data_IF_891436479649
#
_entry.id   IF_891436479649
#
_cell.length_a   1.000
_cell.length_b   1.000
_cell.length_c   1.000
_cell.angle_alpha   90.00
_cell.angle_beta   90.00
_cell.angle_gamma   90.00
#
_symmetry.space_group_name_H-M   'P 1'
#
loop_
_entity.id
_entity.type
_entity.pdbx_description
1 polymer ?
#
# COMPACT_ATOMS: atom_id res chain seq x y z
N UNK A 1 3.93 -17.39 -21.73
CA UNK A 1 4.70 -16.82 -20.86
C UNK A 1 4.12 -16.99 -19.48
N UNK A 2 4.40 -17.69 -18.47
CA UNK A 2 3.59 -18.06 -17.16
C UNK A 2 4.57 -17.68 -16.35
N UNK A 3 5.93 -18.02 -16.28
CA UNK A 3 7.23 -17.06 -15.57
C UNK A 3 6.86 -15.83 -15.44
N UNK A 4 6.76 -15.20 -14.58
CA UNK A 4 7.14 -13.81 -14.39
C UNK A 4 8.35 -13.26 -14.09
N UNK A 5 9.33 -13.80 -13.49
CA UNK A 5 10.69 -13.41 -13.86
C UNK A 5 11.32 -13.87 -15.67
N UNK A 6 11.17 -14.44 -16.44
CA UNK A 6 11.37 -14.42 -17.80
C UNK A 6 10.78 -13.34 -17.87
N UNK A 7 9.67 -12.96 -17.67
CA UNK A 7 9.10 -11.05 -18.36
C UNK A 7 10.09 -10.33 -17.99
N UNK A 8 10.29 -10.34 -16.52
CA UNK A 8 11.18 -9.08 -15.92
C UNK A 8 12.83 -9.24 -17.10
N UNK A 9 13.33 -10.60 -17.09
CA UNK A 9 14.90 -10.78 -18.00
C UNK A 9 14.51 -10.18 -19.45
N UNK A 10 13.54 -10.58 -19.80
CA UNK A 10 13.01 -9.95 -21.64
C UNK A 10 13.07 -8.26 -21.40
N UNK A 11 12.37 -8.09 -20.49
CA UNK A 11 11.51 -6.85 -20.49
C UNK A 11 13.00 -6.04 -19.95
N UNK A 12 14.45 -6.44 -19.11
CA UNK A 12 15.78 -6.17 -19.15
C UNK A 12 16.46 -6.15 -20.37
N UNK A 13 16.89 -7.02 -20.95
CA UNK A 13 17.59 -7.20 -22.35
C UNK A 13 16.72 -5.71 -23.26
N UNK A 14 15.78 -6.08 -23.31
CA UNK A 14 15.25 -5.10 -24.27
C UNK A 14 15.45 -3.47 -24.04
N UNK A 15 15.02 -3.23 -22.73
CA UNK A 15 15.02 -2.01 -22.34
C UNK A 15 16.39 -1.58 -21.89
N UNK A 16 17.46 -2.22 -21.46
CA UNK A 16 18.64 -1.76 -21.21
C UNK A 16 19.44 -0.99 -21.98
N UNK A 17 19.24 -1.20 -23.53
CA UNK A 17 20.05 -0.27 -24.81
C UNK A 17 18.94 0.97 -25.38
N UNK A 18 17.54 0.94 -24.49
CA UNK A 18 16.69 2.04 -24.73
C UNK A 18 17.28 2.95 -24.29
N UNK A 19 16.60 4.83 -24.75
CA UNK A 19 16.57 5.55 -23.52
C UNK A 19 14.74 5.59 -23.23
N UNK A 20 14.81 5.08 -21.99
CA UNK A 20 12.98 5.23 -21.89
C UNK A 20 12.90 6.19 -21.17
N UNK A 21 11.55 7.30 -21.46
CA UNK A 21 11.92 8.56 -20.58
C UNK A 21 10.97 8.37 -19.47
N UNK A 22 9.70 7.58 -19.53
CA UNK A 22 8.78 6.97 -18.74
C UNK A 22 8.47 5.83 -18.04
N UNK A 23 8.00 5.20 -16.55
CA UNK A 23 7.65 3.76 -16.63
C UNK A 23 6.44 3.96 -15.81
N UNK A 24 5.25 3.08 -16.23
CA UNK A 24 4.67 3.16 -15.92
C UNK A 24 3.86 1.69 -15.17
N UNK A 25 3.85 2.02 -14.31
CA UNK A 25 3.91 0.68 -12.83
C UNK A 25 3.98 0.30 -11.41
N UNK A 26 3.65 -0.98 -10.71
CA UNK A 26 3.47 -1.18 -9.34
C UNK A 26 4.83 -1.01 -9.24
N UNK A 27 5.29 -0.42 -7.84
CA UNK A 27 6.68 0.17 -7.44
C UNK A 27 7.70 -1.10 -7.61
N UNK A 28 6.54 -2.11 -6.86
CA UNK A 28 7.36 -4.08 -6.02
C UNK A 28 8.26 -4.29 -7.06
N UNK A 29 6.95 -4.12 -8.88
CA UNK A 29 8.13 -4.74 -9.91
C UNK A 29 8.82 -4.10 -10.23
N UNK A 30 9.02 -2.34 -10.65
CA UNK A 30 9.60 -1.44 -11.27
C UNK A 30 10.68 -1.70 -10.44
N UNK A 31 11.28 -2.08 -8.97
CA UNK A 31 12.23 -2.12 -8.14
C UNK A 31 12.94 -3.48 -8.59
N UNK A 32 12.01 -3.91 -9.16
CA UNK A 32 12.34 -5.78 -9.41
C UNK A 32 13.74 -5.46 -10.66
N UNK A 33 13.06 -4.88 -11.86
CA UNK A 33 13.47 -4.59 -12.90
C UNK A 33 14.72 -3.39 -13.17
N UNK A 34 14.35 -2.11 -12.32
CA UNK A 34 15.50 -1.45 -11.96
C UNK A 34 16.96 -2.30 -11.59
N UNK A 35 17.07 -3.11 -10.54
CA UNK A 35 18.08 -4.02 -9.89
C UNK A 35 18.47 -5.21 -10.95
N UNK A 36 17.76 -5.26 -12.08
CA UNK A 36 18.30 -6.16 -13.07
C UNK A 36 18.95 -5.05 -13.83
N UNK A 37 18.27 -3.86 -14.47
CA UNK A 37 19.31 -3.30 -15.13
C UNK A 37 20.83 -2.94 -14.55
N UNK A 38 20.58 -2.42 -12.96
CA UNK A 38 21.88 -1.91 -12.40
C UNK A 38 23.17 -3.52 -12.47
N UNK A 39 22.24 -4.62 -12.23
CA UNK A 39 23.33 -5.62 -12.14
C UNK A 39 23.91 -6.08 -14.12
N UNK A 40 22.60 -5.32 -14.61
CA UNK A 40 23.44 -5.36 -16.53
C UNK A 40 24.42 -4.34 -16.72
N UNK A 41 24.22 -3.58 -16.16
CA UNK A 41 25.28 -1.74 -16.83
C UNK A 41 26.03 -1.87 -15.69
N UNK A 42 26.15 -2.42 -14.36
CA UNK A 42 27.34 -2.09 -13.80
C UNK A 42 27.01 -0.67 -13.01
N UNK A 43 26.02 -0.01 -12.75
CA UNK A 43 25.48 1.02 -12.58
C UNK A 43 24.72 1.11 -10.72
N UNK A 44 24.67 2.00 -10.46
CA UNK A 44 23.47 2.26 -9.36
C UNK A 44 22.60 3.05 -9.36
N UNK A 45 22.33 3.72 -10.27
CA UNK A 45 21.66 5.23 -11.13
C UNK A 45 20.91 4.59 -12.27
N UNK A 46 19.88 4.59 -12.31
CA UNK A 46 18.46 4.48 -13.37
C UNK A 46 19.35 5.49 -14.46
N UNK A 47 18.95 6.55 -14.09
CA UNK A 47 19.82 7.96 -15.12
C UNK A 47 21.11 7.38 -15.73
N UNK A 48 21.76 7.02 -15.14
CA UNK A 48 23.24 6.11 -16.04
C UNK A 48 22.63 5.55 -17.19
N UNK A 49 21.62 4.35 -17.31
CA UNK A 49 20.86 4.00 -17.95
C UNK A 49 19.89 4.60 -19.30
N UNK A 50 18.75 5.20 -18.44
CA UNK A 50 17.49 5.80 -19.47
C UNK A 50 18.39 7.48 -18.47
N UNK A 51 19.01 8.27 -19.79
CA UNK A 51 19.52 9.94 -19.23
C UNK A 51 18.63 10.85 -19.81
N UNK A 52 17.43 10.18 -20.29
CA UNK A 52 15.93 10.86 -20.70
C UNK A 52 14.72 10.26 -19.72
N UNK A 53 14.97 9.96 -18.73
CA UNK A 53 14.00 9.55 -17.56
C UNK A 53 13.87 10.40 -16.59
N UNK A 54 11.95 10.89 -17.02
CA UNK A 54 11.56 11.94 -16.17
C UNK A 54 10.52 11.78 -15.62
N UNK A 55 9.32 10.63 -15.84
CA UNK A 55 8.27 10.62 -15.32
C UNK A 55 8.23 8.95 -14.60
N UNK A 56 7.06 8.99 -13.83
CA UNK A 56 6.81 7.43 -12.97
C UNK A 56 5.53 7.50 -12.50
N UNK A 57 4.68 6.98 -13.92
CA UNK A 57 3.40 6.69 -13.12
C UNK A 57 3.05 5.53 -12.26
N UNK A 58 2.83 5.53 -10.97
CA UNK A 58 2.57 4.45 -9.89
C UNK A 58 0.99 4.54 -9.67
N UNK A 59 0.55 3.22 -9.62
CA UNK A 59 -0.54 3.02 -9.31
C UNK A 59 -0.71 1.36 -8.57
N UNK A 60 -1.96 0.86 -7.85
CA UNK A 60 -2.15 -0.36 -7.50
C UNK A 60 -1.64 -0.34 -5.35
N UNK A 61 -0.40 0.03 -5.63
CA UNK A 61 -0.38 0.14 -4.50
C UNK A 61 0.35 1.50 -3.28
N UNK A 62 0.22 2.47 -2.25
CA UNK A 62 0.76 3.30 -2.43
C UNK A 62 1.83 3.37 -2.14
N UNK A 63 2.47 4.38 -2.69
CA UNK A 63 3.56 5.05 -3.24
C UNK A 63 4.23 5.70 -2.40
N UNK A 64 3.99 5.81 -0.61
CA UNK A 64 4.35 6.47 0.03
C UNK A 64 5.68 5.86 0.84
N UNK A 65 5.90 4.68 0.97
CA UNK A 65 6.80 3.66 1.29
C UNK A 65 7.85 3.34 0.67
N UNK A 66 7.96 3.61 -1.00
CA UNK A 66 8.99 3.61 -1.58
C UNK A 66 9.51 4.45 -2.25
N UNK A 67 8.75 5.59 -1.61
CA UNK A 67 9.04 7.38 -2.58
C UNK A 67 10.64 7.20 -2.58
N UNK A 68 11.32 6.97 -0.82
CA UNK A 68 12.63 7.37 -0.33
C UNK A 68 13.76 6.67 -1.48
N UNK A 69 13.25 5.17 -1.89
CA UNK A 69 13.85 4.00 -2.47
C UNK A 69 14.16 4.84 -3.44
N UNK A 70 13.13 4.83 -4.51
CA UNK A 70 12.64 5.29 -5.86
C UNK A 70 13.50 6.68 -6.05
N UNK A 71 14.25 7.65 -4.76
CA UNK A 71 14.94 8.79 -5.04
C UNK A 71 16.22 8.12 -5.01
N UNK A 72 16.32 7.23 -3.98
CA UNK A 72 18.14 6.54 -4.04
C UNK A 72 18.39 5.93 -5.74
N UNK A 73 17.16 5.23 -6.20
CA UNK A 73 17.28 4.36 -7.69
C UNK A 73 17.67 4.92 -8.29
N UNK A 74 16.76 6.29 -8.40
CA UNK A 74 16.47 7.56 -9.76
C UNK A 74 17.46 8.67 -8.98
N UNK A 75 18.52 9.06 -9.38
CA UNK A 75 19.29 9.97 -8.29
C UNK A 75 19.15 11.46 -9.84
N UNK A 76 18.99 12.72 -9.27
CA UNK A 76 19.31 13.98 -10.05
C UNK A 76 17.74 14.24 -9.76
N UNK A 77 17.24 15.81 -10.60
CA UNK A 77 16.49 16.70 -10.73
C UNK A 77 15.82 16.41 -11.41
N UNK A 78 14.43 16.74 -11.68
CA UNK A 78 13.23 16.61 -12.84
C UNK A 78 12.68 15.41 -12.74
N UNK A 79 12.97 14.28 -11.76
CA UNK A 79 11.68 12.98 -12.01
C UNK A 79 10.22 13.53 -11.35
N UNK A 80 9.39 13.54 -11.88
CA UNK A 80 8.04 13.51 -11.72
C UNK A 80 7.32 11.98 -11.24
N UNK A 81 6.46 11.54 -10.13
CA UNK A 81 5.94 10.80 -9.46
C UNK A 81 4.57 11.00 -9.50
N UNK A 82 3.88 10.54 -10.76
CA UNK A 82 2.00 10.67 -10.60
C UNK A 82 1.08 9.56 -10.73
N UNK A 83 0.63 9.62 -9.31
CA UNK A 83 -0.54 8.64 -8.71
C UNK A 83 -2.27 8.55 -10.14
N UNK A 84 -1.72 7.44 -10.42
CA UNK A 84 -3.35 6.68 -10.75
C UNK A 84 -4.10 5.78 -10.05
N UNK A 85 -5.39 5.98 -10.07
CA UNK A 85 -6.37 4.51 -9.53
C UNK A 85 -6.99 4.47 -10.40
N UNK A 86 -7.04 3.42 -11.06
CA UNK A 86 -7.17 2.15 -11.99
C UNK A 86 -7.07 0.40 -11.72
N UNK A 87 -8.00 -0.34 -12.16
CA UNK A 87 -8.32 -1.94 -11.49
C UNK A 87 -8.49 -2.27 -12.94
N UNK A 88 -8.85 -3.62 -12.69
CA UNK A 88 -9.12 -4.10 -14.25
C UNK A 88 -10.94 -4.07 -14.62
N UNK A 89 -11.34 -3.74 -13.34
CA UNK A 89 -13.25 -2.96 -12.99
C UNK A 89 -12.76 -1.30 -14.62
N UNK A 90 -12.38 -0.34 -14.11
CA UNK A 90 -11.96 0.53 -14.58
C UNK A 90 -10.87 1.72 -14.00
N UNK A 91 -11.04 2.95 -15.00
CA UNK A 91 -10.20 4.05 -14.57
C UNK A 91 -10.98 5.33 -13.60
N UNK A 92 -10.49 5.52 -12.78
CA UNK A 92 -11.64 6.03 -11.94
C UNK A 92 -10.77 7.23 -10.98
N UNK A 93 -9.60 7.90 -11.00
CA UNK A 93 -9.01 9.12 -10.64
C UNK A 93 -7.36 9.21 -11.20
N UNK A 94 -7.17 10.31 -11.24
CA UNK A 94 -5.47 10.62 -11.63
C UNK A 94 -4.62 11.72 -11.30
N UNK A 95 -3.73 11.96 -10.69
CA UNK A 95 -2.80 13.07 -10.12
C UNK A 95 -2.55 13.87 -11.23
N UNK A 96 -3.43 15.09 -11.53
CA UNK A 96 -3.18 16.07 -12.56
C UNK A 96 -2.57 17.19 -11.85
N UNK A 97 -1.95 17.12 -10.98
CA UNK A 97 -0.99 18.11 -10.04
C UNK A 97 0.13 18.06 -9.99
N UNK A 98 1.13 18.18 -10.24
CA UNK A 98 2.47 17.27 -10.30
C UNK A 98 3.04 17.40 -8.13
N UNK A 99 2.70 18.44 -7.40
CA UNK A 99 3.23 18.67 -6.13
C UNK A 99 1.57 18.57 -5.19
N UNK A 100 0.64 17.34 -5.64
CA UNK A 100 -0.43 17.23 -5.17
C UNK A 100 -0.19 15.92 -4.39
N UNK A 101 -1.22 15.89 -3.19
CA UNK A 101 -0.94 14.35 -2.39
C UNK A 101 -2.71 13.45 -2.94
N UNK A 102 -3.30 14.60 -3.76
CA UNK A 102 -4.72 13.59 -4.57
C UNK A 102 -4.74 13.69 -5.66
N UNK A 103 -6.03 13.05 -6.47
CA UNK A 103 -6.34 12.55 -7.09
C UNK A 103 -8.04 12.88 -7.85
N UNK A 104 -7.38 13.44 -8.88
CA UNK A 104 -8.73 14.31 -9.89
C UNK A 104 -9.35 13.16 -10.14
N UNK A 105 -10.77 13.02 -9.45
CA UNK A 105 -11.63 11.77 -9.48
C UNK A 105 -12.47 11.81 -11.09
N UNK A 106 -13.02 10.76 -11.60
CA UNK A 106 -13.24 11.21 -13.31
C UNK A 106 -15.03 10.48 -13.44
N UNK A 107 -15.43 11.49 -13.10
CA UNK A 107 -16.94 10.54 -13.05
C UNK A 107 -17.75 10.51 -14.65
N UNK A 108 -16.98 11.34 -15.58
CA UNK A 108 -17.01 11.30 -17.48
C UNK A 108 -16.58 10.30 -17.69
N UNK A 109 -15.98 8.98 -17.08
CA UNK A 109 -15.14 7.80 -17.60
C UNK A 109 -16.25 6.60 -18.00
N UNK A 110 -17.77 6.95 -17.82
CA UNK A 110 -18.68 5.47 -17.94
C UNK A 110 -18.64 5.00 -16.62
N UNK A 111 -18.16 5.33 -15.54
CA UNK A 111 -18.20 5.12 -14.32
C UNK A 111 -19.14 5.73 -13.12
N UNK A 112 -20.42 5.13 -12.39
CA UNK A 112 -21.41 5.52 -11.71
C UNK A 112 -20.85 5.65 -10.68
N UNK A 113 -21.00 6.31 -9.25
CA UNK A 113 -20.52 6.04 -8.04
C UNK A 113 -20.56 6.17 -7.47
N UNK A 114 -21.29 5.20 -6.15
CA UNK A 114 -21.81 5.35 -4.45
C UNK A 114 -20.78 5.17 -3.85
N UNK A 115 -21.04 5.72 -2.77
CA UNK A 115 -20.09 5.75 -1.27
C UNK A 115 -20.48 5.30 -0.10
N UNK A 116 -19.90 4.27 0.34
CA UNK A 116 -20.54 3.72 1.84
C UNK A 116 -19.68 4.06 2.48
N UNK A 117 -20.07 4.73 3.61
CA UNK A 117 -19.72 5.48 5.03
C UNK A 117 -19.32 4.24 5.82
N UNK A 118 -18.02 4.31 6.86
CA UNK A 118 -16.64 3.71 7.07
C UNK A 118 -17.89 2.62 8.28
N UNK A 119 -18.88 3.56 9.11
CA UNK A 119 -19.82 3.00 9.39
C UNK A 119 -20.85 2.12 8.79
N UNK A 120 -21.14 2.02 8.21
CA UNK A 120 -22.12 1.28 7.24
C UNK A 120 -21.43 -0.09 6.45
N UNK A 121 -20.08 0.07 6.38
CA UNK A 121 -19.32 -1.04 5.53
C UNK A 121 -19.39 -2.57 6.06
N UNK A 122 -20.02 -2.72 7.25
CA UNK A 122 -19.91 -4.08 7.61
C UNK A 122 -21.44 -4.53 7.48
N UNK A 123 -22.57 -4.03 7.19
CA UNK A 123 -24.01 -3.92 6.88
C UNK A 123 -23.98 -4.77 5.87
N UNK A 124 -25.05 -6.02 5.79
CA UNK A 124 -25.44 -6.61 4.53
C UNK A 124 -26.42 -5.95 3.77
N UNK A 125 -26.81 -4.78 3.82
CA UNK A 125 -27.70 -3.59 3.18
C UNK A 125 -27.12 -2.34 3.61
N UNK A 126 -25.66 -2.47 3.10
CA UNK A 126 -25.23 -0.56 3.26
C UNK A 126 -25.81 0.49 2.75
N UNK A 127 -25.82 1.78 3.38
CA UNK A 127 -26.45 2.75 2.81
C UNK A 127 -25.36 3.22 1.88
N UNK A 128 -25.63 3.62 0.62
CA UNK A 128 -24.84 4.23 0.08
C UNK A 128 -25.34 6.05 0.00
N UNK A 129 -24.21 6.73 -0.27
CA UNK A 129 -24.22 7.76 -0.37
C UNK A 129 -23.68 8.36 -1.91
N UNK A 130 -24.41 9.31 -2.31
CA UNK A 130 -24.20 10.32 -4.03
C UNK A 130 -23.05 11.34 -3.56
N UNK A 131 -22.96 11.70 -4.67
CA UNK A 131 -21.79 12.48 -4.78
C UNK A 131 -21.94 14.35 -4.01
N UNK A 132 -22.98 14.24 -3.82
CA UNK A 132 -23.38 15.38 -2.96
C UNK A 132 -23.82 15.52 -1.86
N UNK A 133 -23.69 14.06 -1.12
CA UNK A 133 -23.42 13.03 0.38
C UNK A 133 -22.66 13.30 1.26
N UNK A 134 -21.10 13.08 -0.01
CA UNK A 134 -19.72 12.94 0.90
C UNK A 134 -19.13 13.93 1.80
N UNK A 135 -18.52 14.16 2.59
CA UNK A 135 -17.84 15.03 3.76
C UNK A 135 -16.30 14.83 3.24
N UNK A 136 -15.64 15.59 3.43
CA UNK A 136 -14.14 15.69 3.40
C UNK A 136 -13.91 14.83 4.63
N UNK A 137 -12.24 14.44 4.70
CA UNK A 137 -11.74 13.67 5.92
C UNK A 137 -12.28 12.53 6.37
N UNK A 138 -13.61 12.06 5.65
CA UNK A 138 -14.08 10.39 6.04
C UNK A 138 -13.85 9.76 4.74
N UNK A 139 -13.60 8.77 5.44
CA UNK A 139 -13.14 6.93 4.60
C UNK A 139 -14.44 6.79 4.24
N UNK A 140 -14.90 5.93 2.85
CA UNK A 140 -15.61 5.80 2.09
C UNK A 140 -15.27 4.24 1.37
N UNK A 141 -16.53 3.45 1.29
CA UNK A 141 -15.87 1.93 0.51
C UNK A 141 -16.39 2.30 -0.87
N UNK A 142 -15.90 2.21 -2.06
CA UNK A 142 -16.40 2.62 -3.45
C UNK A 142 -16.87 1.50 -4.24
N UNK A 143 -18.28 1.83 -4.52
CA UNK A 143 -19.31 1.28 -5.24
C UNK A 143 -19.32 1.41 -6.30
N UNK A 144 -19.38 1.18 -7.60
CA UNK A 144 -19.44 1.30 -8.93
C UNK A 144 -20.50 0.97 -10.00
N UNK A 145 -20.94 1.53 -10.96
CA UNK A 145 -21.56 0.75 -11.98
C UNK A 145 -21.31 1.38 -13.35
N UNK A 146 -20.48 0.09 -13.94
CA UNK A 146 -19.85 0.51 -15.29
C UNK A 146 -20.81 0.13 -16.57
N UNK A 147 -20.48 1.08 -17.37
CA UNK A 147 -20.83 0.60 -18.96
C UNK A 147 -20.50 -0.36 -19.68
N UNK A 148 -19.50 -1.22 -18.83
CA UNK A 148 -19.15 -2.44 -19.31
C UNK A 148 -19.49 -3.72 -17.97
N UNK A 149 -21.31 -3.32 -17.70
CA UNK A 149 -22.32 -4.59 -17.21
C UNK A 149 -21.30 -4.91 -15.66
N UNK A 150 -20.73 -4.04 -14.89
CA UNK A 150 -20.33 -4.10 -13.51
C UNK A 150 -21.96 -3.40 -12.97
N UNK A 151 -22.79 -4.11 -11.72
CA UNK A 151 -23.55 -3.35 -11.16
C UNK A 151 -23.74 -3.43 -9.65
N UNK A 152 -23.74 -2.08 -9.16
CA UNK A 152 -23.41 -1.73 -7.77
C UNK A 152 -22.09 -2.10 -7.29
N UNK A 153 -21.28 -2.95 -7.68
CA UNK A 153 -20.39 -3.45 -8.01
C UNK A 153 -19.21 -3.08 -6.45
N UNK A 154 -18.45 -3.62 -5.80
CA UNK A 154 -17.73 -2.85 -4.37
C UNK A 154 -16.47 -3.33 -5.01
N UNK A 155 -15.74 -2.25 -5.42
CA UNK A 155 -14.44 -2.24 -5.81
C UNK A 155 -13.14 -2.76 -4.71
N UNK A 156 -13.72 -2.69 -3.46
CA UNK A 156 -12.99 -3.43 -2.46
C UNK A 156 -11.94 -2.16 -1.50
N UNK A 157 -11.40 -1.07 -2.25
CA UNK A 157 -11.04 -0.12 -2.21
C UNK A 157 -11.74 1.35 -1.12
N UNK A 158 -10.72 1.84 -0.28
CA UNK A 158 -11.85 3.13 0.61
C UNK A 158 -10.66 4.32 -0.02
N UNK A 159 -11.57 5.53 -0.37
CA UNK A 159 -11.14 6.76 -0.39
C UNK A 159 -11.85 7.62 0.75
N UNK A 160 -10.72 8.53 0.81
CA UNK A 160 -11.13 9.58 1.33
C UNK A 160 -11.01 10.96 0.20
N UNK A 161 -11.98 12.04 0.90
CA UNK A 161 -12.40 13.45 -0.11
C UNK A 161 -11.70 14.25 0.59
N UNK A 162 -10.70 14.72 -0.65
CA UNK A 162 -9.79 16.00 0.26
C UNK A 162 -10.77 17.32 -0.25
N UNK A 163 -11.10 17.18 -1.58
CA UNK A 163 -11.91 18.48 -1.94
C UNK A 163 -13.08 18.05 -2.75
N UNK A 164 -14.39 18.19 -2.15
CA UNK A 164 -15.62 18.10 -2.84
C UNK A 164 -15.99 18.90 -4.43
N UNK A 165 -15.61 20.13 -4.49
CA UNK A 165 -15.57 20.09 -5.77
C UNK A 165 -14.42 20.93 -6.62
N UNK A 166 -13.45 20.59 -7.45
CA UNK A 166 -13.94 19.34 -8.41
C UNK A 166 -13.39 18.25 -7.50
N UNK A 167 -14.37 17.43 -7.30
CA UNK A 167 -14.27 15.95 -6.51
C UNK A 167 -12.60 15.44 -6.59
N UNK A 168 -11.70 15.51 -5.59
CA UNK A 168 -10.25 14.87 -5.04
C UNK A 168 -10.66 13.88 -4.45
N UNK A 169 -9.82 12.95 -4.62
CA UNK A 169 -9.58 11.81 -3.52
C UNK A 169 -8.12 11.35 -3.09
N UNK A 170 -7.87 10.48 -2.14
CA UNK A 170 -6.84 10.06 -2.12
C UNK A 170 -7.23 9.09 -1.51
N UNK A 171 -6.59 7.54 -2.03
CA UNK A 171 -6.83 6.31 -1.54
C UNK A 171 -6.65 5.94 -0.18
N UNK A 172 -7.43 5.58 0.68
CA UNK A 172 -7.27 5.39 2.40
C UNK A 172 -6.91 4.12 2.68
N UNK A 173 -6.79 2.95 1.61
CA UNK A 173 -6.75 1.56 1.92
C UNK A 173 -7.81 0.77 0.88
N UNK A 174 -8.19 -0.47 1.65
CA UNK A 174 -8.67 -1.43 1.16
C UNK A 174 -9.76 -2.03 1.95
N UNK A 175 -11.43 -2.14 2.06
CA UNK A 175 -11.95 -2.54 2.49
C UNK A 175 -11.98 -4.18 3.55
N UNK A 176 -10.94 -4.91 2.85
CA UNK A 176 -10.48 -5.90 3.28
C UNK A 176 -9.44 -6.03 4.11
N UNK A 177 -8.35 -4.95 4.27
CA UNK A 177 -7.25 -5.12 4.44
C UNK A 177 -7.10 -3.90 5.53
N UNK A 178 -7.54 -4.60 7.06
CA UNK A 178 -7.60 -3.59 8.04
C UNK A 178 -7.92 -4.40 9.75
N UNK A 179 -6.95 -4.09 10.53
CA UNK A 179 -7.44 -4.97 12.04
C UNK A 179 -8.22 -4.35 12.66
N UNK A 180 -9.28 -4.79 12.71
CA UNK A 180 -10.59 -4.35 14.00
C UNK A 180 -11.13 -5.22 14.47
N UNK A 181 -9.90 -6.33 15.11
CA UNK A 181 -10.12 -7.34 16.16
C UNK A 181 -10.68 -7.03 17.36
N UNK A 182 -10.57 -5.05 18.19
CA UNK A 182 -10.42 -4.99 19.29
C UNK A 182 -11.59 -3.52 19.28
N UNK A 183 -11.91 -2.95 18.09
CA UNK A 183 -12.45 -2.23 17.85
C UNK A 183 -11.72 -0.69 17.17
N UNK A 184 -10.53 -1.24 16.52
CA UNK A 184 -9.53 -0.27 16.57
C UNK A 184 -9.80 0.29 15.07
N UNK A 185 -9.97 -0.44 14.04
CA UNK A 185 -10.37 0.22 12.75
C UNK A 185 -8.73 0.58 11.98
N UNK A 186 -7.97 0.22 12.25
CA UNK A 186 -6.52 -0.19 11.49
C UNK A 186 -6.62 -0.34 10.52
N UNK A 187 -6.64 0.41 8.88
CA UNK A 187 -6.51 0.60 7.94
C UNK A 187 -5.29 0.37 7.09
N UNK A 188 -4.79 0.20 5.95
CA UNK A 188 -3.77 0.19 5.40
C UNK A 188 -2.85 1.34 5.50
N UNK A 189 -3.83 2.81 5.36
CA UNK A 189 -3.21 4.00 5.26
C UNK A 189 -2.63 4.40 6.64
N UNK A 190 -3.06 3.90 8.22
CA UNK A 190 -2.66 4.22 9.11
C UNK A 190 -1.36 3.50 9.28
N UNK A 191 -1.30 1.89 8.81
CA UNK A 191 -0.50 1.16 8.68
C UNK A 191 1.03 1.87 7.89
N UNK A 192 0.59 2.17 7.08
CA UNK A 192 1.77 2.85 6.05
C UNK A 192 2.23 4.26 6.33
N UNK A 193 1.50 5.00 7.00
CA UNK A 193 2.07 6.26 7.90
C UNK A 193 2.61 6.30 8.73
N UNK A 194 2.26 5.30 9.70
CA UNK A 194 2.97 4.81 11.12
C UNK A 194 4.49 3.77 10.69
N UNK A 195 4.49 3.11 9.87
CA UNK A 195 5.56 2.25 9.29
C UNK A 195 6.77 3.67 8.87
N UNK A 196 6.59 4.32 7.85
CA UNK A 196 6.84 5.54 7.40
C UNK A 196 7.64 6.69 8.10
N UNK A 197 6.88 6.92 9.40
CA UNK A 197 7.27 7.43 10.61
C UNK A 197 8.23 6.56 11.14
N UNK A 198 8.26 5.44 11.63
CA UNK A 198 9.08 4.81 12.56
C UNK A 198 10.40 4.33 11.78
N UNK A 199 10.29 4.54 10.50
CA UNK A 199 11.50 3.77 8.97
C UNK A 199 12.61 5.41 9.50
N UNK A 200 11.70 6.77 9.01
CA UNK A 200 12.75 7.78 9.43
C UNK A 200 13.27 8.34 10.92
N UNK A 201 12.69 7.73 11.57
CA UNK A 201 13.12 8.27 13.02
C UNK A 201 14.45 6.61 13.43
N UNK A 202 14.35 5.58 12.87
CA UNK A 202 14.90 4.66 12.92
C UNK A 202 16.21 4.36 11.77
N UNK A 203 16.22 5.26 11.03
CA UNK A 203 16.85 4.92 9.96
C UNK A 203 16.87 3.61 8.73
N UNK A 204 15.57 3.15 9.69
CA UNK A 204 15.37 1.94 8.46
C UNK A 204 14.66 1.78 7.15
N UNK A 205 14.89 0.82 6.46
CA UNK A 205 14.22 1.23 4.83
C UNK A 205 13.36 -0.47 4.85
N UNK A 206 12.34 0.10 4.97
CA UNK A 206 10.84 -1.34 4.86
C UNK A 206 10.86 -1.52 3.20
N UNK A 207 10.95 -2.73 3.08
CA UNK A 207 11.08 -3.51 1.70
C UNK A 207 9.36 -4.11 1.52
N UNK A 208 8.71 -5.07 2.72
CA UNK A 208 7.47 -5.48 2.27
C UNK A 208 6.85 -5.65 3.86
N UNK A 209 5.55 -5.93 3.90
CA UNK A 209 4.98 -6.29 5.49
C UNK A 209 3.62 -7.20 5.35
N UNK A 210 3.15 -7.74 6.81
CA UNK A 210 1.98 -7.81 7.15
C UNK A 210 2.03 -8.04 8.32
N UNK A 211 0.80 -7.81 8.93
CA UNK A 211 0.16 -7.32 9.92
C UNK A 211 -1.05 -8.24 10.55
N UNK A 212 -1.26 -8.64 11.77
CA UNK A 212 -2.89 -9.26 11.76
C UNK A 212 -2.79 -9.43 13.62
N UNK A 213 -4.23 -9.47 14.24
CA UNK A 213 -4.11 -9.36 15.50
C UNK A 213 -3.74 -10.56 15.96
N UNK A 214 -2.78 -10.68 17.15
CA UNK A 214 -2.84 -11.51 18.38
C UNK A 214 -3.89 -11.14 19.40
N UNK A 215 -4.75 -12.83 19.50
CA UNK A 215 -6.08 -13.11 19.68
C UNK A 215 -5.37 -13.50 21.76
N UNK A 216 -6.12 -13.07 22.56
CA UNK A 216 -6.30 -13.23 23.71
C UNK A 216 -5.71 -15.31 23.63
N UNK A 217 -4.69 -15.39 24.41
CA UNK A 217 -4.94 -16.38 25.18
C UNK A 217 -4.71 -16.55 26.34
N UNK A 218 -6.15 -17.79 27.00
CA UNK A 218 -6.30 -17.34 28.47
C UNK A 218 -7.07 -15.88 28.92
N UNK A 219 -6.57 -15.25 29.91
CA UNK A 219 -6.72 -13.83 30.50
C UNK A 219 -5.96 -12.77 29.78
N UNK A 220 -5.02 -12.93 28.95
CA UNK A 220 -4.49 -12.18 28.55
C UNK A 220 -5.12 -10.40 27.54
N UNK A 221 -4.41 -9.95 27.41
CA UNK A 221 -4.83 -8.38 26.11
C UNK A 221 -4.32 -9.33 24.98
N UNK A 222 -4.73 -8.78 24.29
CA UNK A 222 -4.52 -8.25 22.64
C UNK A 222 -3.50 -7.74 22.29
N UNK A 223 -3.30 -8.22 20.88
CA UNK A 223 -2.71 -6.67 20.16
C UNK A 223 -2.31 -6.81 18.67
N UNK A 224 -1.48 -6.51 18.20
CA UNK A 224 -0.72 -6.60 17.02
C UNK A 224 0.31 -7.57 16.64
N UNK A 225 0.88 -8.04 15.74
CA UNK A 225 1.88 -8.71 15.22
C UNK A 225 1.97 -8.47 14.11
N UNK A 226 3.19 -8.20 13.77
CA UNK A 226 3.66 -7.52 12.55
C UNK A 226 4.97 -8.24 12.23
N UNK A 227 5.07 -8.87 10.41
CA UNK A 227 6.23 -9.17 10.01
C UNK A 227 6.40 -8.21 8.99
N UNK A 228 7.81 -7.96 8.89
CA UNK A 228 8.43 -7.24 8.27
C UNK A 228 9.71 -6.91 7.66
N UNK A 229 9.99 -7.22 6.72
CA UNK A 229 11.08 -7.40 5.70
C UNK A 229 11.84 -6.12 5.32
N UNK A 230 13.07 -5.53 5.70
CA UNK A 230 13.68 -4.48 5.46
C UNK A 230 14.62 -4.72 4.60
N UNK A 231 14.91 -3.67 3.63
CA UNK A 231 16.12 -3.78 3.30
C UNK A 231 17.53 -2.81 4.01
N UNK A 232 17.31 -2.52 4.76
CA UNK A 232 18.22 -2.06 5.77
C UNK A 232 17.16 -2.11 7.21
N UNK A 233 17.51 -2.68 7.92
CA UNK A 233 16.76 -3.09 9.26
C UNK A 233 16.99 -1.68 10.24
N UNK A 234 16.15 -1.67 11.08
CA UNK A 234 16.21 -0.49 12.34
C UNK A 234 17.50 -0.55 12.91
N UNK A 235 18.30 0.43 13.42
CA UNK A 235 19.48 0.21 14.23
C UNK A 235 19.34 -1.00 15.91
N UNK A 236 17.74 -0.34 16.31
CA UNK A 236 17.22 -0.75 17.47
C UNK A 236 15.84 -1.28 17.36
N UNK A 237 15.50 -2.48 17.12
CA UNK A 237 14.32 -3.16 16.94
C UNK A 237 13.47 -2.80 17.81
N UNK A 238 13.17 -2.27 19.17
CA UNK A 238 12.85 -1.91 20.14
C UNK A 238 12.08 -0.67 20.29
N UNK A 239 13.31 0.46 20.02
CA UNK A 239 12.95 1.74 19.43
C UNK A 239 11.93 1.94 18.14
N UNK A 240 12.45 0.88 16.92
CA UNK A 240 11.18 1.09 16.32
C UNK A 240 9.98 0.52 16.50
N UNK A 241 9.46 -0.88 17.07
CA UNK A 241 8.35 -1.07 18.22
C UNK A 241 7.40 0.36 18.49
N UNK A 242 8.63 0.69 19.82
CA UNK A 242 7.71 2.03 20.16
C UNK A 242 7.45 3.02 19.19
N UNK A 243 8.20 3.52 18.38
CA UNK A 243 7.95 4.12 17.60
C UNK A 243 6.83 3.98 16.38
N UNK A 244 6.93 3.12 15.95
CA UNK A 244 5.53 2.27 15.10
C UNK A 244 4.29 2.29 15.79
N UNK A 245 4.26 1.67 17.04
CA UNK A 245 3.22 2.16 18.19
C UNK A 245 2.22 3.85 18.40
N UNK A 246 3.82 4.49 18.87
CA UNK A 246 3.58 5.67 19.00
C UNK A 246 2.77 6.55 17.78
N UNK A 247 3.35 6.32 16.64
CA UNK A 247 2.44 6.60 15.22
C UNK A 247 1.23 6.09 14.83
N UNK A 248 1.14 4.59 15.07
CA UNK A 248 -0.76 4.36 14.92
C UNK A 248 -1.39 4.87 16.19
N UNK A 249 -0.97 5.26 17.45
CA UNK A 249 -1.58 5.85 18.15
C UNK A 249 -1.87 7.51 17.84
N UNK A 250 -1.19 8.19 16.93
CA UNK A 250 -1.32 9.04 16.42
C UNK A 250 -2.60 9.64 14.81
N UNK A 251 -2.48 8.35 14.16
CA UNK A 251 -2.57 8.46 12.94
C UNK A 251 -3.89 7.76 12.60
N UNK A 252 -4.41 6.60 13.97
CA UNK A 252 -6.17 6.37 14.30
C UNK A 252 -6.42 6.44 15.71
N UNK A 253 -6.83 7.61 16.17
CA UNK A 253 -7.98 7.65 17.71
C UNK A 253 -8.10 6.57 18.27
N UNK A 254 -8.92 5.58 17.32
CA UNK A 254 -9.62 4.11 18.01
C UNK A 254 -8.43 3.52 18.54
N UNK A 255 -7.75 3.22 17.64
CA UNK A 255 -6.20 2.47 18.05
C UNK A 255 -5.80 3.17 19.27
N UNK A 256 -5.32 4.34 19.52
CA UNK A 256 -5.04 5.27 20.33
C UNK A 256 -5.82 5.01 22.26
N UNK A 257 -7.20 5.43 22.12
CA UNK A 257 -8.09 4.50 22.72
C UNK A 257 -8.06 3.01 23.67
N UNK A 258 -7.65 2.16 22.27
CA UNK A 258 -7.82 0.97 22.76
C UNK A 258 -6.33 0.68 23.33
N UNK A 259 -5.75 1.20 23.02
CA UNK A 259 -3.77 1.35 23.70
C UNK A 259 -3.56 1.87 25.02
N UNK A 260 -4.34 3.02 25.02
CA UNK A 260 -4.30 4.21 26.36
C UNK A 260 -4.45 2.69 27.60
N UNK A 261 -3.60 3.23 28.28
CA UNK A 261 -3.46 2.33 30.03
C UNK A 261 -3.42 0.70 29.25
N UNK A 262 -3.28 0.44 28.53
CA UNK A 262 -2.62 -0.67 27.59
C UNK A 262 -4.33 -1.86 27.66
N UNK A 263 -5.60 -1.09 27.64
CA UNK A 263 -6.72 -1.40 28.29
C UNK A 263 -7.50 -2.79 27.17
N UNK A 264 -7.30 -3.14 26.15
CA UNK A 264 -7.40 -3.24 25.37
C UNK A 264 -6.19 -4.08 24.25
N UNK A 265 -5.62 -3.42 23.76
CA UNK A 265 -4.05 -3.16 23.11
C UNK A 265 -3.17 -3.53 23.94
N UNK A 266 -1.90 -4.05 23.31
CA UNK A 266 -0.86 -4.35 24.17
C UNK A 266 0.39 -3.53 22.68
N UNK A 267 1.33 -3.72 23.53
CA UNK A 267 2.07 -3.07 22.64
C UNK A 267 2.57 -3.98 21.45
N UNK A 268 2.69 -3.91 19.86
CA UNK A 268 2.68 -4.33 19.02
C UNK A 268 4.33 -5.50 19.01
N UNK A 269 3.62 -6.95 18.43
CA UNK A 269 4.85 -7.72 18.37
C UNK A 269 5.10 -7.56 17.35
N UNK A 270 6.91 -7.58 17.10
CA UNK A 270 7.33 -7.13 15.41
C UNK A 270 8.37 -8.49 15.51
N UNK A 271 8.08 -9.20 14.24
CA UNK A 271 8.76 -9.49 13.63
C UNK A 271 9.80 -9.48 12.34
N UNK A 272 10.93 -9.36 12.50
CA UNK A 272 12.05 -8.76 11.62
C UNK A 272 12.34 -10.24 10.48
N UNK A 273 11.61 -9.87 9.11
CA UNK A 273 11.56 -10.91 8.40
C UNK A 273 12.72 -10.96 7.49
N UNK A 274 13.79 -12.06 7.26
CA UNK A 274 14.91 -12.40 6.39
C UNK A 274 14.32 -12.10 5.11
N UNK A 275 15.39 -11.51 4.07
CA UNK A 275 15.46 -11.21 2.94
C UNK A 275 15.13 -12.12 2.29
N UNK A 276 13.60 -11.65 1.42
CA UNK A 276 13.51 -12.83 0.07
C UNK A 276 12.19 -14.02 0.81
N UNK A 277 11.37 -13.29 2.28
CA UNK A 277 10.60 -14.46 3.09
C UNK A 277 9.37 -13.95 2.13
N UNK A 278 8.71 -12.62 1.74
CA UNK A 278 7.62 -12.77 0.87
C UNK A 278 7.66 -12.82 -0.26
N UNK A 279 8.99 -12.59 -0.87
CA UNK A 279 8.81 -13.51 -2.21
C UNK A 279 8.61 -15.08 -2.07
N UNK A 280 9.52 -15.65 -1.23
CA UNK A 280 9.18 -17.34 -1.20
C UNK A 280 7.83 -17.65 -1.14
N UNK A 281 7.30 -16.48 -0.31
CA UNK A 281 5.68 -17.02 0.57
C UNK A 281 4.86 -16.88 -1.19
N UNK A 282 5.05 -15.30 -1.54
CA UNK A 282 4.28 -15.31 -2.90
C UNK A 282 4.69 -16.22 -4.24
N UNK A 283 5.59 -16.78 -4.34
CA UNK A 283 5.80 -18.05 -5.38
C UNK A 283 5.13 -19.06 -4.64
N UNK A 284 5.38 -19.86 -3.40
CA UNK A 284 4.44 -20.63 -2.62
C UNK A 284 2.86 -21.01 -3.19
N UNK A 285 2.51 -19.67 -3.26
CA UNK A 285 1.02 -19.68 -3.40
C UNK A 285 0.79 -19.46 -5.24
N UNK A 286 1.46 -19.44 -5.86
CA UNK A 286 1.74 -19.59 -7.18
C UNK A 286 0.80 -18.30 -7.72
N UNK A 287 1.71 -16.72 -6.95
CA UNK A 287 1.13 -15.69 -6.96
C UNK A 287 2.31 -14.54 -7.55
N UNK A 288 3.00 -15.15 -8.18
CA UNK A 288 4.14 -14.21 -8.52
C UNK A 288 3.68 -13.56 -10.16
N UNK A 289 4.00 -12.19 -10.14
CA UNK A 289 3.73 -11.38 -10.84
C UNK A 289 2.19 -10.62 -10.77
N UNK A 290 1.83 -10.58 -11.85
CA UNK A 290 0.35 -9.38 -12.03
C UNK A 290 0.13 -8.67 -11.04
N UNK A 291 -1.54 -8.02 -10.79
CA UNK A 291 -1.87 -7.78 -9.95
C UNK A 291 -2.10 -8.22 -8.43
N UNK A 292 -1.43 -9.40 -8.51
CA UNK A 292 -1.16 -9.93 -7.07
C UNK A 292 0.18 -9.21 -6.23
N UNK A 293 -0.73 -8.97 -4.70
CA UNK A 293 -0.18 -7.89 -3.80
C UNK A 293 0.08 -9.27 -2.32
N UNK A 294 1.12 -8.13 -1.94
CA UNK A 294 0.83 -9.06 -0.03
C UNK A 294 0.43 -7.87 0.59
N UNK A 295 -1.06 -9.49 1.14
CA UNK A 295 -2.30 -8.62 1.97
C UNK A 295 -1.20 -7.94 3.06
N UNK A 296 -1.63 -6.75 2.89
CA UNK A 296 -1.04 -5.75 4.28
C UNK A 296 -1.65 -5.87 6.17
N UNK A 297 -3.07 -5.90 5.64
CA UNK A 297 -3.61 -6.35 6.89
C UNK A 297 -4.82 -7.33 6.73
N UNK A 298 -4.62 -8.06 7.80
CA UNK A 298 -5.84 -9.17 7.51
C UNK A 298 -6.28 -9.18 9.47
N UNK A 299 -7.85 -9.11 9.50
CA UNK A 299 -8.43 -9.92 10.83
C UNK A 299 -7.72 -11.22 11.06
N UNK A 300 -8.02 -12.27 10.07
CA UNK A 300 -7.76 -13.50 10.26
C UNK A 300 -6.14 -13.58 10.59
N UNK A 301 -5.44 -14.46 11.31
CA UNK A 301 -4.12 -14.58 11.27
C UNK A 301 -3.63 -15.86 9.95
N UNK A 302 -4.32 -16.44 9.26
CA UNK A 302 -4.09 -17.00 8.25
C UNK A 302 -2.70 -16.67 7.49
N UNK A 303 -2.44 -15.13 7.34
CA UNK A 303 -1.18 -14.42 6.26
C UNK A 303 0.07 -14.68 7.09
N UNK A 304 -0.39 -14.34 8.79
CA UNK A 304 0.77 -14.22 9.45
C UNK A 304 1.17 -15.36 9.67
N UNK A 305 0.70 -16.44 10.61
CA UNK A 305 0.95 -17.62 10.59
C UNK A 305 1.94 -18.53 9.33
N UNK A 306 1.07 -18.38 7.95
CA UNK A 306 1.83 -18.82 7.03
C UNK A 306 3.30 -18.00 7.16
N UNK A 307 3.57 -16.71 7.16
CA UNK A 307 4.60 -16.51 6.73
C UNK A 307 5.61 -16.66 8.07
N UNK A 308 5.48 -16.73 9.40
CA UNK A 308 5.86 -17.10 10.24
C UNK A 308 6.36 -18.43 10.19
N UNK A 309 6.03 -19.27 9.69
CA UNK A 309 6.42 -20.83 9.39
C UNK A 309 7.57 -20.81 8.44
N UNK A 310 7.94 -19.12 7.83
CA UNK A 310 9.11 -19.38 6.70
C UNK A 310 10.10 -18.59 7.07
N UNK A 311 10.42 -17.95 8.37
CA UNK A 311 11.20 -17.28 9.56
C UNK A 311 11.91 -17.92 10.46
#
# INVERSE_FOLDING_TARGET
MSEWEEKIEKIAEHTVQQNVTHIAGVPTWTIVLIRRLFEMKGTDNLRDIWPGLELYIHGGVSFMPYRDQFKELIRGDGMHYVETYNASEGFFAFQDRPDADDMLLMPDYGVFYEFIPAEEMHREDPKTLSWGEVETGKNYAVVITTNCGLWRYKLGDTVRFTTLFPHRIQISGRVKHFINAFGEEVIADNSDKAIDAACKLTGAVMKEYTAGPVYMQGTGKGGHEWIIEFEKPPADKEVFVRELDAALQKVNSDYEAKRHKDMALLLPVVHIAPTGTFYRWMQQRGKLGGQHKVPRLSNDRKYVEEILSLI
#
